data_IF_864135221776
#
_entry.id   IF_864135221776
#
_cell.length_a   1.000
_cell.length_b   1.000
_cell.length_c   1.000
_cell.angle_alpha   90.00
_cell.angle_beta   90.00
_cell.angle_gamma   90.00
#
_symmetry.space_group_name_H-M   'P 1'
#
loop_
_entity.id
_entity.type
_entity.pdbx_description
1 polymer ?
#
# COMPACT_ATOMS: atom_id res chain seq x y z
N UNK A 1 8.84 37.81 -15.61
CA UNK A 1 7.65 38.42 -15.66
C UNK A 1 6.98 37.49 -15.44
N UNK A 2 6.51 38.01 -13.84
CA UNK A 2 5.21 37.19 -12.96
C UNK A 2 4.04 37.51 -13.74
N UNK A 3 4.13 36.54 -14.64
CA UNK A 3 1.68 36.65 -14.80
C UNK A 3 1.52 35.63 -13.66
N UNK A 4 1.01 36.92 -12.46
CA UNK A 4 -0.24 36.84 -11.46
C UNK A 4 -1.81 36.14 -12.35
N UNK A 5 -1.18 34.56 -12.02
CA UNK A 5 -2.84 34.28 -12.68
C UNK A 5 -3.86 34.32 -11.47
N UNK A 6 -4.74 35.28 -12.03
CA UNK A 6 -6.07 36.02 -11.62
C UNK A 6 -6.98 34.34 -11.63
N UNK A 7 -7.31 34.41 -10.34
CA UNK A 7 -7.92 33.14 -9.94
C UNK A 7 -9.42 33.46 -10.73
N UNK A 8 -9.70 32.24 -11.26
CA UNK A 8 -10.91 32.48 -11.92
C UNK A 8 -12.26 32.31 -10.51
N UNK A 9 -12.74 33.78 -10.15
CA UNK A 9 -13.28 33.79 -8.85
C UNK A 9 -14.92 32.71 -9.10
N UNK A 10 -15.08 32.25 -7.41
CA UNK A 10 -16.59 31.37 -7.43
C UNK A 10 -17.40 32.36 -7.36
N UNK A 11 -18.84 32.26 -8.18
CA UNK A 11 -19.83 33.17 -8.01
C UNK A 11 -20.48 31.69 -7.09
N UNK A 12 -20.80 32.19 -5.83
CA UNK A 12 -21.54 31.47 -4.69
C UNK A 12 -21.05 30.42 -4.09
N UNK A 13 -21.48 30.53 -3.05
CA UNK A 13 -20.86 29.61 -1.89
C UNK A 13 -21.42 28.33 -1.99
N UNK A 14 -20.83 27.16 -2.21
CA UNK A 14 -21.49 25.86 -2.27
C UNK A 14 -21.60 25.02 -1.13
N UNK A 15 -21.97 23.97 -0.75
CA UNK A 15 -21.88 22.98 0.11
C UNK A 15 -20.76 22.86 0.25
N UNK A 16 -19.76 22.69 -1.04
CA UNK A 16 -18.47 21.87 -0.42
C UNK A 16 -17.56 23.11 0.29
N UNK A 17 -18.30 24.34 0.39
CA UNK A 17 -16.95 25.67 1.31
C UNK A 17 -17.20 25.20 2.53
N UNK A 18 -18.05 24.15 2.94
CA UNK A 18 -17.85 23.52 5.00
C UNK A 18 -17.05 22.76 4.92
N UNK A 19 -16.50 22.13 3.86
CA UNK A 19 -15.14 21.23 3.40
C UNK A 19 -14.26 21.74 3.13
N UNK A 20 -14.03 23.23 2.96
CA UNK A 20 -12.90 23.50 2.83
C UNK A 20 -12.11 24.79 4.15
N UNK A 21 -12.91 24.12 5.32
CA UNK A 21 -12.51 24.52 6.58
C UNK A 21 -10.92 24.00 6.99
N UNK A 22 -10.43 24.90 8.13
CA UNK A 22 -8.89 24.13 8.38
C UNK A 22 -9.04 22.88 8.99
N UNK A 23 -10.17 22.86 9.69
CA UNK A 23 -10.31 21.14 10.08
C UNK A 23 -9.98 20.01 9.53
N UNK A 24 -11.17 20.71 8.75
CA UNK A 24 -10.99 19.40 7.19
C UNK A 24 -9.76 19.05 5.92
N UNK A 25 -9.54 20.51 5.99
CA UNK A 25 -8.20 20.57 5.04
C UNK A 25 -6.61 20.81 5.30
N UNK A 26 -6.33 21.36 6.77
CA UNK A 26 -5.52 21.68 7.10
C UNK A 26 -5.10 23.24 6.78
N UNK A 27 -4.39 23.58 7.92
CA UNK A 27 -4.37 25.44 7.48
C UNK A 27 -3.82 25.92 6.39
N UNK A 28 -3.98 26.86 6.15
CA UNK A 28 -3.59 28.40 4.65
C UNK A 28 -2.34 28.60 4.66
N UNK A 29 -1.10 27.57 4.78
CA UNK A 29 0.54 27.95 4.77
C UNK A 29 0.83 27.44 3.97
N UNK A 30 0.10 27.55 2.46
CA UNK A 30 1.08 27.33 1.65
C UNK A 30 1.88 28.60 0.56
N UNK A 31 1.15 29.77 1.34
CA UNK A 31 2.12 31.25 0.58
C UNK A 31 3.21 31.10 0.40
N UNK A 32 3.75 31.62 -0.57
CA UNK A 32 5.08 31.16 -1.44
C UNK A 32 5.94 29.90 -1.49
N UNK A 33 5.27 28.46 -1.15
CA UNK A 33 5.62 27.30 -1.41
C UNK A 33 4.83 26.93 -2.21
N UNK A 34 5.70 25.40 -2.77
CA UNK A 34 5.53 25.05 -4.22
C UNK A 34 4.95 23.57 -3.79
N UNK A 35 4.06 23.04 -4.00
CA UNK A 35 3.59 21.43 -3.98
C UNK A 35 3.50 20.54 -5.18
N UNK A 36 4.27 19.78 -5.26
CA UNK A 36 3.87 18.60 -6.25
C UNK A 36 3.05 17.79 -5.86
N UNK A 37 1.68 17.57 -6.94
CA UNK A 37 0.61 16.76 -6.47
C UNK A 37 0.71 14.96 -7.03
N UNK A 38 1.14 13.94 -6.81
CA UNK A 38 0.89 12.93 -7.42
C UNK A 38 -1.01 12.75 -7.85
N UNK A 39 -0.69 12.59 -9.65
CA UNK A 39 -1.96 12.93 -9.98
C UNK A 39 -1.82 11.43 -10.77
N UNK A 40 -3.21 10.63 -9.99
CA UNK A 40 -3.26 8.95 -10.70
C UNK A 40 -4.44 9.03 -12.21
N UNK A 41 -5.54 10.28 -12.05
CA UNK A 41 -5.99 10.11 -12.60
C UNK A 41 -7.69 10.13 -12.09
N UNK A 42 -7.65 10.04 -10.96
CA UNK A 42 -9.07 9.31 -10.41
C UNK A 42 -9.36 10.79 -8.98
N UNK A 43 -10.58 10.25 -8.47
CA UNK A 43 -11.15 11.50 -7.69
C UNK A 43 -10.12 11.87 -6.70
N UNK A 44 -9.59 11.23 -5.71
CA UNK A 44 -8.64 11.25 -4.52
C UNK A 44 -7.18 12.55 -4.98
N UNK A 45 -6.61 12.03 -6.35
CA UNK A 45 -5.41 12.68 -6.51
C UNK A 45 -6.06 14.17 -6.91
N UNK A 46 -7.57 14.45 -7.59
CA UNK A 46 -7.99 15.36 -7.81
C UNK A 46 -8.38 16.36 -6.87
N UNK A 47 -8.74 15.86 -6.13
CA UNK A 47 -9.18 16.85 -4.84
C UNK A 47 -7.77 17.17 -4.10
N UNK A 48 -7.13 16.29 -3.88
CA UNK A 48 -5.60 16.56 -3.01
C UNK A 48 -5.39 17.71 -3.94
N UNK A 49 -4.90 17.62 -5.34
CA UNK A 49 -4.57 18.97 -6.15
C UNK A 49 -5.09 20.00 -5.58
N UNK A 50 -7.06 19.90 -5.44
CA UNK A 50 -7.84 21.00 -4.92
C UNK A 50 -7.16 21.53 -4.35
N UNK A 51 -7.68 20.82 -3.11
CA UNK A 51 -7.10 20.96 -1.63
C UNK A 51 -5.94 21.91 -1.43
N UNK A 52 -4.41 21.33 -1.72
CA UNK A 52 -4.00 22.36 -1.81
C UNK A 52 -3.81 23.13 -2.39
N UNK A 53 -4.01 23.59 -3.24
CA UNK A 53 -4.72 25.15 -3.97
C UNK A 53 -5.44 25.84 -3.03
N UNK A 54 -6.48 25.44 -2.47
CA UNK A 54 -7.33 26.40 -1.69
C UNK A 54 -6.32 26.28 -0.24
N UNK A 55 -5.12 26.02 0.11
CA UNK A 55 -4.34 26.14 1.17
C UNK A 55 -2.93 27.22 0.85
N UNK A 56 -3.40 27.58 -0.37
CA UNK A 56 -2.39 28.77 -0.98
C UNK A 56 -1.15 28.45 -1.39
N UNK A 57 -0.79 26.78 -1.69
CA UNK A 57 0.20 26.55 -2.55
C UNK A 57 0.66 26.72 -4.18
N UNK A 58 1.40 26.99 -4.36
CA UNK A 58 1.55 26.50 -6.29
C UNK A 58 1.54 25.17 -6.01
N UNK A 59 0.65 24.70 -6.78
CA UNK A 59 0.13 23.30 -7.19
C UNK A 59 0.98 23.58 -8.21
N UNK A 60 1.85 21.81 -8.73
CA UNK A 60 2.31 21.32 -9.61
C UNK A 60 1.46 19.74 -10.23
N UNK A 61 0.75 19.73 -10.69
CA UNK A 61 0.16 18.09 -10.92
C UNK A 61 1.18 17.02 -11.51
N UNK A 62 1.55 16.02 -11.14
CA UNK A 62 2.88 14.66 -11.71
C UNK A 62 1.92 13.81 -11.88
N UNK A 63 1.55 13.06 -13.06
CA UNK A 63 1.35 12.10 -13.63
C UNK A 63 2.57 10.83 -13.57
N UNK A 64 2.98 9.42 -13.26
CA UNK A 64 3.62 8.78 -13.36
C UNK A 64 3.18 7.43 -14.04
N UNK A 65 3.72 7.35 -15.47
CA UNK A 65 3.53 6.67 -16.34
C UNK A 65 4.42 5.05 -16.06
N UNK A 66 3.66 3.91 -15.30
CA UNK A 66 4.40 3.48 -14.53
C UNK A 66 4.43 2.12 -15.28
N UNK A 67 3.26 1.75 -16.24
CA UNK A 67 3.44 0.44 -17.07
C UNK A 67 2.00 0.80 -18.51
N UNK A 68 2.73 0.94 -19.62
CA UNK A 68 1.85 0.84 -20.35
C UNK A 68 2.18 -0.36 -22.12
N UNK A 69 2.21 -1.15 -21.66
CA UNK A 69 2.35 -2.33 -22.74
C UNK A 69 1.51 -1.89 -23.92
N UNK A 70 2.04 -2.22 -25.10
CA UNK A 70 1.05 -1.99 -26.26
C UNK A 70 0.26 -3.02 -26.52
N UNK A 71 -0.51 -3.37 -25.26
CA UNK A 71 -1.96 -4.26 -25.79
C UNK A 71 -3.15 -4.03 -25.27
N UNK A 72 -4.29 -4.62 -25.98
CA UNK A 72 -5.61 -3.86 -25.16
C UNK A 72 -6.24 -4.31 -24.03
N UNK A 73 -5.74 -5.04 -23.29
CA UNK A 73 -5.74 -5.79 -21.59
C UNK A 73 -5.07 -4.06 -21.03
N UNK A 74 -4.46 -3.97 -21.53
CA UNK A 74 -3.83 -2.80 -20.38
C UNK A 74 -3.61 -1.30 -21.09
N UNK A 75 -3.79 -1.10 -22.16
CA UNK A 75 -4.28 -0.07 -22.57
C UNK A 75 -5.50 1.55 -21.79
N UNK A 76 -6.00 0.34 -20.86
CA UNK A 76 -7.19 0.60 -19.95
C UNK A 76 -6.59 0.89 -18.47
N UNK A 77 -5.90 0.51 -18.46
CA UNK A 77 -4.84 0.69 -16.91
C UNK A 77 -5.66 1.94 -16.42
N UNK A 78 -6.23 1.43 -15.18
CA UNK A 78 -7.24 3.24 -14.72
C UNK A 78 -6.10 4.05 -13.79
N UNK A 79 -4.78 3.36 -13.57
CA UNK A 79 -4.01 4.24 -13.02
C UNK A 79 -2.75 5.23 -13.29
N UNK A 80 -2.25 4.66 -14.36
CA UNK A 80 -1.09 5.01 -15.49
C UNK A 80 -1.13 4.83 -17.06
N UNK A 81 -2.11 4.16 -17.24
CA UNK A 81 -2.91 4.43 -19.16
C UNK A 81 -3.19 5.50 -19.50
N UNK A 82 -3.06 5.72 -20.87
CA UNK A 82 -3.08 6.51 -21.17
C UNK A 82 -4.35 7.38 -21.52
N UNK A 83 -5.54 6.96 -21.03
CA UNK A 83 -6.57 7.61 -20.22
C UNK A 83 -6.95 8.58 -19.22
N UNK A 84 -6.22 7.72 -17.78
CA UNK A 84 -6.28 7.87 -17.08
C UNK A 84 -4.98 9.61 -16.64
N UNK A 85 -4.04 9.08 -17.31
CA UNK A 85 -2.99 10.53 -17.53
C UNK A 85 -3.98 11.58 -18.42
N UNK A 86 -5.05 11.12 -19.41
CA UNK A 86 -5.93 12.41 -19.89
C UNK A 86 -6.69 12.69 -18.70
N UNK A 87 -7.34 12.32 -17.77
CA UNK A 87 -8.04 12.46 -17.05
C UNK A 87 -7.23 13.71 -15.86
N UNK A 88 -5.98 13.07 -15.42
CA UNK A 88 -4.95 13.86 -14.99
C UNK A 88 -4.73 14.81 -15.55
N UNK A 89 -4.54 15.53 -16.59
CA UNK A 89 -4.54 16.50 -17.44
C UNK A 89 -5.44 17.77 -17.46
N UNK A 90 -6.82 16.87 -17.76
CA UNK A 90 -8.19 17.76 -17.81
C UNK A 90 -8.26 18.26 -16.61
N UNK A 91 -8.23 17.37 -15.09
CA UNK A 91 -8.38 17.88 -14.00
C UNK A 91 -7.91 19.29 -13.35
N UNK A 92 -6.30 18.87 -13.95
CA UNK A 92 -5.31 20.11 -13.68
C UNK A 92 -5.79 21.26 -14.38
N UNK A 93 -6.40 21.02 -15.60
CA UNK A 93 -6.80 22.65 -16.97
C UNK A 93 -7.61 23.09 -15.83
N UNK A 94 -8.81 22.07 -15.01
CA UNK A 94 -9.89 22.28 -14.57
C UNK A 94 -9.72 23.41 -13.16
N UNK A 95 -8.65 22.74 -12.62
CA UNK A 95 -7.75 23.42 -11.64
C UNK A 95 -7.05 24.92 -11.91
N UNK A 96 -6.72 25.04 -12.77
CA UNK A 96 -6.13 26.21 -13.14
C UNK A 96 -4.25 25.95 -12.63
N UNK A 97 -3.81 24.50 -12.63
CA UNK A 97 -2.35 23.86 -12.31
C UNK A 97 -1.65 23.45 -13.63
N UNK A 98 0.16 23.36 -13.19
CA UNK A 98 0.70 22.57 -14.50
C UNK A 98 0.52 21.91 -14.24
N UNK A 99 0.46 20.83 -15.51
CA UNK A 99 0.53 19.01 -15.07
C UNK A 99 2.17 18.77 -16.11
N UNK A 100 2.95 17.14 -15.63
CA UNK A 100 3.97 17.22 -15.96
C UNK A 100 4.06 15.59 -15.90
N UNK A 101 4.02 15.52 -16.51
CA UNK A 101 4.10 13.19 -17.12
C UNK A 101 5.74 12.69 -17.11
N UNK A 102 6.11 11.65 -16.11
CA UNK A 102 7.47 11.20 -15.91
C UNK A 102 6.71 9.99 -16.43
N UNK A 103 7.99 9.41 -17.03
CA UNK A 103 7.94 7.70 -17.41
C UNK A 103 8.80 6.76 -16.28
N UNK A 104 8.19 6.33 -15.74
CA UNK A 104 8.96 5.70 -14.63
C UNK A 104 8.71 3.63 -15.25
N UNK A 105 8.92 3.46 -16.28
CA UNK A 105 8.36 2.06 -16.73
C UNK A 105 9.27 1.35 -16.03
N UNK A 106 10.88 1.74 -16.74
CA UNK A 106 11.64 1.43 -15.99
C UNK A 106 12.41 0.54 -14.75
N UNK A 107 12.06 1.62 -13.71
CA UNK A 107 12.27 1.10 -12.41
C UNK A 107 10.80 0.81 -12.18
N UNK A 108 9.72 0.96 -12.07
CA UNK A 108 8.79 0.35 -11.88
C UNK A 108 8.73 -0.80 -12.42
N UNK A 109 9.27 -1.38 -13.87
CA UNK A 109 9.69 -3.07 -14.37
C UNK A 109 10.52 -3.44 -13.10
N UNK A 110 11.46 -2.88 -12.86
CA UNK A 110 12.38 -3.36 -11.70
C UNK A 110 12.31 -3.64 -10.21
N UNK A 111 12.07 -2.79 -9.73
CA UNK A 111 11.37 -2.52 -8.43
C UNK A 111 9.68 -3.29 -7.85
N UNK A 112 9.21 -3.61 -8.51
CA UNK A 112 7.66 -3.87 -8.84
C UNK A 112 7.21 -4.99 -9.44
N UNK A 113 7.87 -5.34 -10.37
CA UNK A 113 6.75 -6.41 -11.32
C UNK A 113 8.10 -7.36 -11.39
N UNK A 114 9.28 -7.77 -11.34
CA UNK A 114 10.15 -8.70 -11.20
C UNK A 114 10.25 -9.18 -10.00
N UNK A 115 10.26 -8.42 -8.78
CA UNK A 115 9.73 -8.61 -7.48
C UNK A 115 8.95 -9.24 -7.50
N UNK A 116 7.69 -8.60 -7.92
CA UNK A 116 6.43 -9.64 -7.67
C UNK A 116 6.47 -10.97 -8.07
N UNK A 117 7.09 -11.28 -9.47
CA UNK A 117 7.29 -12.73 -10.21
C UNK A 117 8.06 -13.79 -9.59
N UNK A 118 9.24 -13.35 -9.03
CA UNK A 118 10.07 -13.64 -7.99
C UNK A 118 9.33 -14.10 -6.85
N UNK A 119 8.95 -13.29 -6.34
CA UNK A 119 7.81 -14.34 -4.66
C UNK A 119 7.38 -14.49 -4.96
N UNK A 120 6.22 -14.91 -6.19
CA UNK A 120 5.35 -15.65 -6.26
C UNK A 120 5.94 -17.10 -6.51
N UNK A 121 7.10 -17.06 -7.68
CA UNK A 121 8.16 -18.12 -8.00
C UNK A 121 8.44 -18.92 -6.41
N UNK A 122 9.07 -18.09 -5.55
CA UNK A 122 9.22 -18.37 -4.64
C UNK A 122 8.21 -18.92 -3.31
N UNK A 123 7.01 -19.07 -3.80
CA UNK A 123 5.88 -19.66 -3.66
C UNK A 123 5.17 -18.25 -2.24
N UNK A 124 5.77 -17.23 -2.06
CA UNK A 124 5.44 -15.74 -1.44
C UNK A 124 4.45 -15.19 -1.88
N UNK A 125 3.79 -14.48 -1.08
CA UNK A 125 2.52 -13.17 -1.43
C UNK A 125 2.92 -12.16 -1.70
N UNK A 126 3.27 -11.74 -2.59
CA UNK A 126 4.04 -10.31 -2.09
C UNK A 126 2.69 -8.97 -2.07
N UNK A 127 3.32 -7.84 -1.54
CA UNK A 127 2.21 -6.88 -2.00
C UNK A 127 3.09 -5.51 -2.83
N UNK A 128 2.97 -5.60 -4.00
CA UNK A 128 3.06 -4.74 -5.12
C UNK A 128 2.68 -3.33 -4.93
N UNK A 129 1.78 -3.06 -3.92
CA UNK A 129 1.39 -1.86 -3.76
C UNK A 129 2.41 -0.82 -2.93
N UNK A 130 2.90 -2.05 -1.65
CA UNK A 130 3.89 -1.73 -0.86
C UNK A 130 5.03 -1.06 -1.34
N UNK A 131 5.65 -2.05 -2.28
CA UNK A 131 6.79 -2.00 -2.98
C UNK A 131 6.77 -0.75 -4.01
N UNK A 132 5.68 -0.44 -5.02
CA UNK A 132 5.65 0.58 -5.48
C UNK A 132 5.57 1.72 -4.50
N UNK A 133 4.89 1.96 -3.31
CA UNK A 133 5.01 2.95 -2.72
C UNK A 133 6.29 3.46 -1.73
N UNK A 134 6.89 2.39 -1.72
CA UNK A 134 8.23 2.06 -1.20
C UNK A 134 9.67 2.39 -2.29
N UNK A 135 9.46 1.79 -3.76
CA UNK A 135 10.93 2.09 -3.92
C UNK A 135 10.10 3.14 -5.56
N UNK A 136 8.82 3.50 -5.59
CA UNK A 136 8.85 4.45 -7.19
C UNK A 136 8.37 6.10 -6.23
N UNK A 137 7.27 5.42 -5.68
CA UNK A 137 6.43 7.04 -5.43
C UNK A 137 7.24 7.91 -4.54
N UNK A 138 7.63 7.07 -3.10
CA UNK A 138 7.95 7.64 -1.96
C UNK A 138 9.94 8.42 -2.08
N UNK A 139 9.89 7.14 -3.00
CA UNK A 139 11.79 7.27 -3.68
C UNK A 139 11.78 8.28 -4.42
N UNK A 140 10.90 7.90 -5.57
CA UNK A 140 11.66 8.91 -7.10
C UNK A 140 10.80 9.94 -7.17
N UNK A 141 9.21 10.47 -6.71
CA UNK A 141 8.72 11.38 -6.71
C UNK A 141 8.97 12.05 -5.55
N UNK A 142 9.37 11.99 -4.53
CA UNK A 142 9.99 12.83 -3.55
C UNK A 142 11.44 13.63 -3.82
N UNK A 143 12.28 12.75 -4.85
CA UNK A 143 13.85 12.95 -5.12
C UNK A 143 12.94 13.85 -6.20
N UNK A 144 12.34 13.59 -7.12
CA UNK A 144 12.02 14.68 -8.05
C UNK A 144 11.64 16.10 -7.82
N UNK A 145 10.18 15.78 -6.74
CA UNK A 145 9.88 17.29 -6.37
C UNK A 145 10.15 18.16 -5.80
N UNK A 146 11.78 17.31 -5.22
CA UNK A 146 12.71 18.25 -4.83
C UNK A 146 13.49 18.77 -5.51
N UNK A 147 13.99 18.56 -6.39
CA UNK A 147 14.76 19.17 -7.69
C UNK A 147 14.20 20.11 -8.36
N UNK A 148 12.83 19.99 -8.85
CA UNK A 148 12.07 20.82 -8.98
C UNK A 148 11.68 22.36 -8.16
N UNK A 149 12.37 22.13 -7.12
CA UNK A 149 12.97 23.45 -5.55
C UNK A 149 11.26 23.13 -4.87
N UNK A 150 10.43 21.93 -4.88
CA UNK A 150 9.01 21.59 -4.36
C UNK A 150 9.18 21.47 -2.72
N UNK A 151 8.35 22.38 -2.00
CA UNK A 151 8.49 22.33 -0.68
C UNK A 151 7.59 21.06 0.13
N UNK A 152 7.18 20.43 -0.78
CA UNK A 152 6.27 19.67 -0.44
C UNK A 152 5.72 18.52 -1.41
N UNK A 153 5.41 17.20 -0.91
CA UNK A 153 5.06 16.08 -2.40
C UNK A 153 3.47 15.77 -1.50
N UNK A 154 2.39 16.03 -2.20
CA UNK A 154 1.10 15.66 -1.88
C UNK A 154 0.37 14.22 -2.72
N UNK A 155 -0.14 13.55 -1.85
CA UNK A 155 -0.98 12.29 -2.31
C UNK A 155 -2.42 11.76 -2.43
N UNK A 156 -3.11 11.82 -2.60
CA UNK A 156 -4.23 11.04 -2.38
C UNK A 156 -4.15 10.39 -1.35
N UNK A 157 -3.45 9.98 -0.66
CA UNK A 157 -3.49 8.50 0.40
C UNK A 157 -4.22 9.27 1.37
N UNK A 158 -5.28 8.31 1.84
CA UNK A 158 -5.83 8.24 3.06
C UNK A 158 -5.15 7.93 4.72
N UNK A 159 -4.37 9.08 4.99
CA UNK A 159 -3.66 8.41 6.30
C UNK A 159 -3.52 10.02 6.98
N UNK A 160 -3.08 10.28 7.91
CA UNK A 160 -2.84 11.94 8.22
C UNK A 160 -1.22 11.43 8.64
N UNK A 161 -0.63 12.79 9.24
CA UNK A 161 1.00 12.78 9.25
C UNK A 161 0.59 14.08 10.49
N UNK A 162 0.87 13.77 12.22
CA UNK A 162 1.05 14.75 12.66
C UNK A 162 2.61 15.43 12.48
N UNK A 163 2.54 16.60 12.73
CA UNK A 163 3.71 16.92 12.51
C UNK A 163 4.78 17.05 13.95
N UNK A 164 5.21 16.58 14.29
CA UNK A 164 6.51 16.80 15.49
C UNK A 164 7.36 17.78 15.12
N UNK A 165 8.70 18.14 16.10
CA UNK A 165 9.87 18.82 16.14
C UNK A 165 10.67 18.00 15.76
N UNK A 166 11.60 17.39 15.14
CA UNK A 166 12.65 16.37 15.44
C UNK A 166 13.95 16.95 15.53
N UNK A 167 13.75 18.29 15.44
CA UNK A 167 15.14 19.19 16.08
C UNK A 167 14.84 19.07 17.64
N UNK A 168 14.38 19.41 18.30
CA UNK A 168 13.71 19.30 19.66
C UNK A 168 13.89 17.31 20.02
N UNK A 169 13.59 16.53 18.84
CA UNK A 169 13.66 14.82 19.23
C UNK A 169 12.34 14.59 19.42
N UNK A 170 10.83 15.34 18.93
CA UNK A 170 9.92 15.11 18.57
C UNK A 170 9.26 14.72 16.99
N UNK A 171 9.35 13.02 16.82
CA UNK A 171 9.23 12.82 15.48
C UNK A 171 7.77 12.99 15.01
N UNK A 172 7.88 12.92 13.45
CA UNK A 172 6.55 13.25 12.46
C UNK A 172 5.88 11.96 13.01
N UNK A 173 4.60 11.83 13.30
CA UNK A 173 3.66 10.57 13.70
C UNK A 173 2.99 9.97 12.33
N UNK A 174 2.80 8.90 11.83
CA UNK A 174 1.96 8.64 10.60
C UNK A 174 0.66 8.17 11.36
N UNK A 175 -0.52 8.52 10.71
CA UNK A 175 -1.39 8.21 11.52
C UNK A 175 -2.75 7.61 11.13
N UNK A 176 -3.49 6.91 11.04
CA UNK A 176 -5.06 6.59 10.29
C UNK A 176 -5.87 7.67 9.99
N UNK A 177 -6.10 7.54 8.90
CA UNK A 177 -7.40 8.23 8.71
C UNK A 177 -8.43 8.55 9.56
N UNK A 178 -9.56 9.87 9.38
CA UNK A 178 -10.79 9.60 10.23
C UNK A 178 -11.66 8.55 9.18
N UNK A 179 -11.20 8.64 7.82
CA UNK A 179 -12.28 7.29 7.44
C UNK A 179 -11.65 5.89 7.18
N UNK A 180 -11.93 5.04 8.68
CA UNK A 180 -11.87 3.79 8.45
C UNK A 180 -11.83 2.57 7.22
N UNK A 181 -12.79 2.87 6.76
CA UNK A 181 -13.28 1.96 4.90
C UNK A 181 -12.43 2.18 4.34
N UNK A 182 -11.30 3.91 4.32
CA UNK A 182 -10.42 4.08 3.32
C UNK A 182 -9.21 4.34 3.62
N UNK A 183 -9.10 3.91 4.75
CA UNK A 183 -7.54 3.90 5.61
C UNK A 183 -6.25 3.42 5.00
N UNK A 184 -5.44 4.01 4.34
CA UNK A 184 -4.11 3.59 4.01
C UNK A 184 -2.71 3.49 4.51
N UNK A 185 -3.02 3.54 5.91
CA UNK A 185 -1.65 3.70 6.61
C UNK A 185 -1.14 2.71 6.64
N UNK A 186 -1.73 1.50 6.64
CA UNK A 186 -0.77 0.07 6.38
C UNK A 186 -0.08 0.21 5.17
N UNK A 187 -0.39 0.39 3.86
CA UNK A 187 0.69 0.35 3.14
C UNK A 187 1.72 1.55 2.69
N UNK A 188 1.69 2.33 4.22
CA UNK A 188 2.77 3.63 4.30
C UNK A 188 3.61 3.22 5.21
N UNK A 189 3.61 1.82 6.30
CA UNK A 189 4.54 2.31 7.34
C UNK A 189 5.91 2.18 6.76
N UNK A 190 6.31 2.11 5.67
CA UNK A 190 8.03 1.93 5.30
C UNK A 190 8.47 3.85 4.92
N UNK A 191 7.38 4.59 5.91
CA UNK A 191 7.91 5.97 5.49
C UNK A 191 8.52 5.99 6.88
N UNK A 192 10.07 6.83 6.07
CA UNK A 192 11.29 7.48 6.61
C UNK A 192 10.47 9.08 7.65
N UNK A 193 11.23 8.93 8.99
CA UNK A 193 10.95 10.61 9.17
C UNK A 193 11.38 11.88 8.04
N UNK A 194 12.54 11.67 7.54
CA UNK A 194 12.40 12.72 6.34
C UNK A 194 11.53 12.52 4.88
N UNK A 195 10.85 11.23 4.65
CA UNK A 195 10.29 11.51 3.96
C UNK A 195 8.48 12.08 4.76
N UNK A 196 8.34 11.40 5.85
CA UNK A 196 7.20 12.08 6.24
C UNK A 196 6.60 13.67 6.63
N UNK A 197 8.28 14.17 6.88
CA UNK A 197 8.47 16.08 6.96
C UNK A 197 8.25 16.42 6.04
N UNK A 198 8.64 15.67 4.74
CA UNK A 198 8.48 15.90 3.04
C UNK A 198 6.87 16.12 2.57
N UNK A 199 6.15 14.76 3.14
CA UNK A 199 4.89 14.43 2.73
C UNK A 199 3.98 14.89 3.26
N UNK A 200 2.38 15.14 2.54
CA UNK A 200 1.46 15.65 2.74
C UNK A 200 0.15 14.89 2.19
N UNK A 201 -0.71 14.24 3.19
CA UNK A 201 -2.10 13.82 2.93
C UNK A 201 -3.24 14.59 3.45
N UNK A 202 -3.57 15.74 2.04
CA UNK A 202 -4.49 16.12 2.54
C UNK A 202 -6.18 15.50 2.67
N UNK A 203 -6.24 14.27 2.24
CA UNK A 203 -7.42 13.54 2.44
C UNK A 203 -7.84 12.99 4.06
N UNK A 204 -6.72 13.02 4.50
CA UNK A 204 -6.72 12.05 5.55
C UNK A 204 -7.80 12.70 7.14
N UNK A 205 -7.96 13.72 6.64
CA UNK A 205 -9.11 14.57 7.76
C UNK A 205 -10.57 14.09 6.72
N UNK A 206 -10.90 13.49 5.65
CA UNK A 206 -11.87 13.81 5.25
C UNK A 206 -12.23 12.43 4.43
N UNK A 207 -13.58 12.13 4.82
CA UNK A 207 -14.25 11.08 4.48
C UNK A 207 -14.65 10.68 2.88
N UNK A 208 -14.85 9.95 2.14
CA UNK A 208 -14.70 9.41 0.87
C UNK A 208 -15.94 10.29 0.14
N UNK A 209 -17.12 10.24 1.24
CA UNK A 209 -18.33 10.97 0.38
C UNK A 209 -17.87 12.55 0.50
N UNK A 210 -17.02 13.17 1.38
CA UNK A 210 -17.00 14.47 1.55
C UNK A 210 -15.55 14.69 0.14
N UNK A 211 -14.94 13.72 0.22
CA UNK A 211 -13.75 13.95 -1.47
C UNK A 211 -14.94 14.00 -2.56
N UNK A 212 -15.61 12.97 -2.59
CA UNK A 212 -16.72 13.28 -3.69
C UNK A 212 -17.46 14.58 -4.21
N UNK A 213 -17.84 15.26 -2.64
CA UNK A 213 -18.37 16.13 -2.53
C UNK A 213 -17.85 17.59 -2.70
N UNK A 214 -16.91 17.67 -2.61
CA UNK A 214 -15.62 18.56 -2.46
C UNK A 214 -15.50 18.51 -4.32
N UNK A 215 -15.18 17.20 -5.35
CA UNK A 215 -15.21 17.19 -6.42
C UNK A 215 -16.39 17.28 -7.19
N UNK A 216 -17.79 17.25 -7.07
CA UNK A 216 -18.64 17.98 -7.60
C UNK A 216 -18.49 19.18 -7.63
N UNK A 217 -18.78 19.51 -6.10
CA UNK A 217 -18.81 21.40 -6.07
C UNK A 217 -17.83 21.90 -6.91
N UNK A 218 -16.71 21.31 -7.05
CA UNK A 218 -15.73 22.20 -7.96
C UNK A 218 -15.75 21.84 -9.64
N UNK A 219 -17.00 20.95 -10.20
CA UNK A 219 -16.81 20.69 -11.18
C UNK A 219 -15.46 19.73 -11.74
N UNK A 220 -15.08 19.09 -11.09
CA UNK A 220 -13.70 18.02 -11.54
C UNK A 220 -14.78 16.69 -12.22
N UNK A 221 -13.81 16.92 -13.86
CA UNK A 221 -14.16 15.77 -14.38
C UNK A 221 -14.63 14.48 -13.89
N UNK A 222 -13.47 14.22 -13.20
CA UNK A 222 -13.59 12.60 -12.46
C UNK A 222 -14.34 12.08 -10.68
N UNK A 223 -14.95 13.44 -10.79
CA UNK A 223 -16.07 13.48 -9.62
C UNK A 223 -16.85 11.93 -9.26
N UNK A 224 -17.73 11.37 -10.60
CA UNK A 224 -18.07 9.97 -10.32
C UNK A 224 -17.34 8.93 -10.83
N UNK A 225 -16.30 8.81 -11.11
CA UNK A 225 -15.15 8.02 -11.66
C UNK A 225 -15.47 6.59 -10.70
N UNK A 226 -14.98 5.78 -10.92
CA UNK A 226 -15.04 4.16 -9.88
C UNK A 226 -13.30 4.83 -9.56
N UNK A 227 -13.50 3.77 -8.33
CA UNK A 227 -12.25 3.34 -7.79
C UNK A 227 -11.41 2.39 -8.48
N UNK A 228 -10.00 2.39 -8.85
CA UNK A 228 -9.08 1.47 -9.07
C UNK A 228 -9.20 0.35 -7.91
N UNK A 229 -9.42 -0.56 -7.96
CA UNK A 229 -9.28 -1.80 -6.83
C UNK A 229 -8.27 -3.50 -7.09
N UNK A 230 -8.00 -2.64 -8.63
CA UNK A 230 -6.96 -4.39 -8.58
C UNK A 230 -5.13 -3.81 -9.09
N UNK A 231 -4.93 -4.47 -9.05
CA UNK A 231 -3.29 -4.70 -9.31
C UNK A 231 -2.70 -3.86 -10.33
N UNK A 232 -2.34 -2.66 -10.39
CA UNK A 232 -2.27 -1.73 -11.69
C UNK A 232 -2.20 -1.87 -13.06
N UNK A 233 -0.76 -3.36 -12.59
CA UNK A 233 -0.50 -3.93 -14.13
C UNK A 233 -0.82 -5.17 -14.75
N UNK A 234 -1.65 -6.03 -13.68
CA UNK A 234 -2.66 -7.28 -14.31
C UNK A 234 -3.16 -6.82 -14.90
N UNK A 235 -4.17 -5.94 -15.08
CA UNK A 235 -5.18 -5.44 -16.16
C UNK A 235 -6.49 -6.70 -15.84
N UNK A 236 -7.22 -6.88 -16.72
CA UNK A 236 -8.62 -7.64 -16.51
C UNK A 236 -7.90 -9.45 -16.38
N UNK A 237 -6.86 -9.47 -16.21
CA UNK A 237 -6.18 -10.87 -15.98
C UNK A 237 -5.99 -11.56 -14.87
N UNK A 238 -6.50 -12.35 -14.56
CA UNK A 238 -5.41 -12.69 -13.01
C UNK A 238 -3.70 -12.88 -12.51
N UNK A 239 -3.67 -12.75 -11.66
CA UNK A 239 -2.41 -12.23 -10.93
C UNK A 239 -1.36 -13.73 -11.61
N UNK A 240 -2.25 -14.50 -11.30
CA UNK A 240 -1.60 -15.76 -11.99
C UNK A 240 -1.08 -16.29 -13.27
N UNK A 241 -2.41 -15.72 -14.04
CA UNK A 241 -1.85 -15.47 -15.57
C UNK A 241 -1.14 -14.60 -15.89
N UNK A 242 -0.36 -13.66 -15.48
CA UNK A 242 0.38 -12.53 -15.25
C UNK A 242 1.56 -13.18 -14.83
N UNK A 243 1.81 -13.79 -13.82
CA UNK A 243 3.09 -14.36 -13.49
C UNK A 243 3.60 -15.82 -14.52
N UNK A 244 2.71 -16.54 -15.22
CA UNK A 244 2.67 -17.74 -15.72
C UNK A 244 2.97 -17.17 -17.24
N UNK A 245 2.57 -16.29 -18.23
CA UNK A 245 3.56 -15.42 -18.89
C UNK A 245 4.63 -15.31 -18.85
N UNK A 246 5.26 -14.72 -17.87
CA UNK A 246 6.95 -14.66 -17.65
C UNK A 246 7.71 -16.23 -16.99
N UNK A 247 6.71 -16.89 -16.20
CA UNK A 247 7.49 -17.91 -15.57
C UNK A 247 6.58 -19.26 -16.13
N UNK A 248 6.35 -19.99 -17.26
CA UNK A 248 5.54 -20.56 -17.04
C UNK A 248 5.86 -22.04 -16.34
N UNK A 249 6.84 -22.71 -15.74
CA UNK A 249 7.04 -23.27 -14.73
C UNK A 249 6.65 -23.22 -13.39
N UNK A 250 5.93 -21.45 -13.35
CA UNK A 250 5.20 -21.51 -11.57
C UNK A 250 3.80 -22.29 -11.84
N UNK A 251 3.20 -22.71 -13.35
CA UNK A 251 2.27 -23.56 -13.62
C UNK A 251 1.61 -24.63 -13.38
N UNK A 252 2.99 -25.51 -12.89
CA UNK A 252 3.84 -27.05 -12.93
C UNK A 252 2.16 -27.34 -12.25
N UNK A 253 1.57 -28.71 -12.28
CA UNK A 253 0.38 -29.44 -11.43
C UNK A 253 1.24 -29.96 -10.58
N UNK A 254 0.40 -29.94 -9.15
CA UNK A 254 1.21 -30.86 -8.10
C UNK A 254 0.05 -31.41 -7.07
N UNK A 255 0.84 -32.04 -5.98
CA UNK A 255 -0.31 -32.65 -5.01
C UNK A 255 -1.08 -31.83 -3.86
N UNK A 256 -2.22 -31.51 -3.85
CA UNK A 256 -2.39 -31.00 -2.47
C UNK A 256 -2.71 -32.28 -1.09
N UNK A 257 -2.13 -31.53 -0.20
CA UNK A 257 -1.25 -32.49 0.63
C UNK A 257 -1.88 -32.21 2.12
N UNK A 258 -2.51 -32.99 3.23
CA UNK A 258 -2.64 -32.83 4.31
C UNK A 258 -1.13 -32.67 5.39
N UNK A 259 -1.45 -31.80 6.41
CA UNK A 259 0.01 -32.07 7.21
C UNK A 259 0.57 -33.49 7.39
N UNK A 260 -0.13 -34.78 7.60
CA UNK A 260 0.25 -36.02 7.73
C UNK A 260 0.56 -36.23 6.38
N UNK A 261 0.55 -35.99 5.37
CA UNK A 261 1.14 -36.10 4.37
C UNK A 261 0.08 -36.96 3.56
N UNK A 262 -1.24 -37.13 3.63
CA UNK A 262 -2.88 -37.60 3.18
C UNK A 262 -2.74 -36.91 1.49
N UNK A 263 -2.26 -37.40 0.94
CA UNK A 263 -2.91 -36.93 -1.04
C UNK A 263 -4.20 -36.64 -0.92
N UNK A 264 -5.01 -35.56 -1.37
CA UNK A 264 -6.06 -35.15 -1.58
C UNK A 264 -6.79 -34.84 -2.68
N UNK A 265 -6.02 -34.72 -3.75
CA UNK A 265 -5.81 -34.14 -5.07
C UNK A 265 -4.89 -33.28 -5.63
N UNK A 266 -5.02 -32.48 -6.54
CA UNK A 266 -4.07 -31.78 -7.77
C UNK A 266 -4.01 -30.64 -7.39
N UNK A 267 -3.28 -29.85 -7.43
CA UNK A 267 -3.63 -28.22 -7.99
C UNK A 267 -3.00 -27.76 -9.11
N UNK A 268 -3.49 -26.43 -10.02
CA UNK A 268 -3.26 -26.13 -11.18
C UNK A 268 -1.78 -25.78 -11.31
N UNK A 269 -1.22 -25.25 -10.45
CA UNK A 269 0.10 -24.56 -9.97
C UNK A 269 0.06 -23.90 -8.90
N UNK A 270 1.14 -24.24 -8.23
CA UNK A 270 1.32 -23.36 -6.81
C UNK A 270 1.10 -21.50 -7.00
N UNK A 271 1.01 -21.13 -8.06
CA UNK A 271 1.03 -19.74 -8.51
C UNK A 271 -0.28 -19.58 -7.86
N UNK A 272 -1.49 -20.04 -8.43
CA UNK A 272 -2.87 -20.31 -7.89
C UNK A 272 -3.65 -19.91 -6.87
N UNK A 273 -2.29 -20.27 -5.69
CA UNK A 273 -2.87 -20.31 -4.47
C UNK A 273 -1.72 -19.63 -3.60
N UNK A 274 -2.41 -19.27 -2.18
CA UNK A 274 -2.17 -18.06 -1.65
C UNK A 274 -2.26 -18.63 0.05
N UNK A 275 -0.62 -18.63 1.08
CA UNK A 275 -0.98 -19.06 2.13
C UNK A 275 -2.61 -18.71 3.06
N UNK A 276 -3.26 -19.20 3.53
CA UNK A 276 -4.65 -18.66 4.30
C UNK A 276 -5.93 -18.57 3.49
N UNK A 277 -5.63 -19.25 2.12
CA UNK A 277 -6.74 -19.40 1.05
C UNK A 277 -7.53 -20.37 2.18
N UNK A 278 -8.50 -20.25 1.48
CA UNK A 278 -10.05 -20.91 1.92
C UNK A 278 -10.86 -21.28 0.66
N UNK A 279 -11.27 -20.55 -0.61
CA UNK A 279 -11.81 -20.91 -1.75
C UNK A 279 -10.63 -21.48 -2.62
N UNK A 280 -11.49 -22.00 -3.26
CA UNK A 280 -10.68 -22.11 -4.88
C UNK A 280 -9.22 -23.49 -4.90
N UNK A 281 -9.41 -24.10 -4.02
CA UNK A 281 -8.14 -25.12 -3.27
C UNK A 281 -8.59 -26.68 -4.35
N UNK A 282 -10.14 -26.72 -4.37
CA UNK A 282 -10.03 -28.19 -5.50
C UNK A 282 -10.73 -28.97 -5.06
N UNK A 283 -10.83 -29.43 -3.33
CA UNK A 283 -10.99 -30.50 -2.80
C UNK A 283 -12.02 -30.48 -2.07
N UNK A 284 -12.95 -31.06 -2.11
CA UNK A 284 -14.09 -31.63 -1.44
C UNK A 284 -13.90 -32.33 0.32
N UNK A 285 -14.18 -31.46 1.09
CA UNK A 285 -13.96 -32.01 2.74
C UNK A 285 -15.21 -31.38 3.37
N UNK A 286 -15.54 -32.55 4.84
CA UNK A 286 -16.80 -32.39 5.51
C UNK A 286 -16.07 -30.72 5.90
N UNK A 287 -14.98 -30.02 6.41
CA UNK A 287 -14.95 -29.20 6.88
C UNK A 287 -13.97 -28.05 6.41
N UNK A 288 -13.92 -27.01 6.12
CA UNK A 288 -12.68 -26.24 4.98
C UNK A 288 -11.83 -25.99 5.16
N UNK A 289 -10.52 -26.39 4.36
CA UNK A 289 -9.39 -26.73 4.12
C UNK A 289 -8.90 -25.00 4.44
N UNK A 290 -7.94 -24.71 4.36
CA UNK A 290 -6.98 -23.60 4.81
C UNK A 290 -5.40 -23.93 3.57
N UNK A 291 -4.82 -23.39 3.33
CA UNK A 291 -3.50 -23.81 2.76
C UNK A 291 -2.69 -22.74 3.75
N UNK A 292 -2.00 -24.02 4.02
CA UNK A 292 -1.06 -23.69 5.34
C UNK A 292 0.40 -23.42 4.92
N UNK A 293 0.87 -23.64 3.73
CA UNK A 293 2.02 -23.58 2.83
C UNK A 293 2.27 -24.33 1.56
N UNK A 294 2.94 -23.52 1.17
CA UNK A 294 3.32 -23.95 -0.63
C UNK A 294 4.72 -24.33 -0.55
N UNK A 295 5.23 -25.80 -0.91
CA UNK A 295 6.11 -26.72 -0.87
C UNK A 295 6.27 -26.43 -2.63
N UNK A 296 7.63 -25.25 -2.70
CA UNK A 296 8.05 -25.18 -3.96
C UNK A 296 9.18 -25.97 -3.93
N UNK A 297 9.67 -26.62 -3.32
CA UNK A 297 10.55 -27.74 -3.74
C UNK A 297 9.83 -28.86 -4.32
N UNK A 298 8.89 -29.54 -3.13
CA UNK A 298 8.32 -30.53 -4.06
C UNK A 298 7.14 -30.87 -4.32
N UNK A 299 6.82 -29.26 -5.30
CA UNK A 299 5.58 -28.90 -5.66
C UNK A 299 4.32 -29.43 -4.85
N UNK A 300 4.23 -29.09 -3.32
CA UNK A 300 2.57 -29.21 -2.82
C UNK A 300 2.46 -28.32 -2.03
N UNK A 301 0.80 -28.33 -2.34
CA UNK A 301 -0.14 -27.54 -1.36
C UNK A 301 -0.23 -28.08 -0.61
N UNK A 302 -0.04 -27.67 0.60
CA UNK A 302 -0.36 -27.74 1.93
C UNK A 302 -1.42 -27.63 2.79
N UNK A 303 -2.06 -28.08 3.04
CA UNK A 303 -3.62 -28.06 3.71
C UNK A 303 -4.08 -27.97 4.71
N UNK A 304 -5.26 -27.56 5.99
CA UNK A 304 -5.44 -28.13 7.02
C UNK A 304 -6.32 -27.45 7.13
N UNK A 305 -6.76 -27.35 8.73
CA UNK A 305 -8.11 -26.86 9.68
C UNK A 305 -7.62 -25.23 9.59
N UNK A 306 -8.62 -24.64 10.23
CA UNK A 306 -8.85 -23.37 10.41
C UNK A 306 -7.40 -22.83 11.54
N UNK A 307 -7.38 -24.20 12.55
CA UNK A 307 -6.89 -24.05 13.60
C UNK A 307 -5.66 -23.75 13.51
N UNK A 308 -5.31 -24.81 12.97
CA UNK A 308 -3.36 -24.76 12.12
C UNK A 308 -3.06 -23.67 11.26
N UNK A 309 -4.27 -23.01 10.77
CA UNK A 309 -3.80 -21.80 9.76
C UNK A 309 -3.51 -20.67 10.73
N UNK A 310 -3.79 -20.75 12.51
CA UNK A 310 -3.41 -19.60 12.77
C UNK A 310 -2.30 -19.12 12.85
N UNK A 311 -1.67 -18.14 13.19
CA UNK A 311 -0.61 -17.85 13.86
C UNK A 311 -0.17 -18.08 15.40
N UNK A 312 0.55 -18.65 15.97
CA UNK A 312 1.06 -17.97 17.32
C UNK A 312 1.96 -16.96 17.58
N UNK A 313 3.05 -17.08 16.39
CA UNK A 313 3.99 -15.85 15.67
C UNK A 313 4.33 -15.50 15.08
N UNK A 314 5.04 -14.41 14.75
CA UNK A 314 6.02 -14.20 13.23
C UNK A 314 7.14 -13.73 13.74
N UNK A 315 8.19 -14.37 12.55
CA UNK A 315 9.09 -13.84 12.17
C UNK A 315 9.18 -12.94 11.16
N UNK A 316 9.77 -11.43 11.15
CA UNK A 316 9.47 -10.49 10.46
C UNK A 316 10.84 -9.81 10.31
N UNK A 317 11.05 -9.58 8.67
CA UNK A 317 12.41 -9.07 8.16
C UNK A 317 12.12 -7.32 7.58
N UNK A 318 13.39 -6.95 7.14
CA UNK A 318 12.86 -5.24 6.75
C UNK A 318 11.97 -4.60 7.61
N UNK A 319 12.27 -4.95 8.88
CA UNK A 319 11.75 -3.59 9.79
C UNK A 319 11.98 -2.59 10.13
N UNK A 320 10.94 -1.35 9.67
CA UNK A 320 11.03 -0.31 9.54
C UNK A 320 10.31 0.35 10.60
N UNK A 321 10.75 1.46 11.64
CA UNK A 321 9.75 2.12 12.57
C UNK A 321 9.87 3.36 11.68
N UNK A 322 8.62 3.88 12.08
CA UNK A 322 8.06 5.54 11.61
C UNK A 322 8.81 6.22 12.42
N UNK A 323 8.87 6.26 13.84
CA UNK A 323 9.34 6.79 14.78
C UNK A 323 10.89 6.93 14.83
N UNK A 324 12.02 6.25 14.05
CA UNK A 324 13.30 6.23 14.11
C UNK A 324 13.71 5.86 15.29
N UNK A 325 13.35 5.65 16.13
CA UNK A 325 13.78 4.96 17.10
C UNK A 325 13.85 3.13 17.23
N UNK A 326 14.90 2.76 17.76
CA UNK A 326 14.87 0.97 18.15
C UNK A 326 15.25 0.81 19.71
N UNK A 327 13.71 0.56 20.24
CA UNK A 327 13.98 0.55 21.61
C UNK A 327 14.35 -0.97 21.64
N UNK A 328 14.72 -1.20 23.12
CA UNK A 328 15.55 -2.53 23.38
C UNK A 328 14.54 -3.53 24.00
N UNK A 329 13.45 -2.69 24.86
CA UNK A 329 12.48 -3.54 25.64
C UNK A 329 11.14 -4.15 24.59
N UNK A 330 10.64 -5.28 24.77
CA UNK A 330 9.30 -5.88 24.38
C UNK A 330 8.36 -4.51 24.44
N UNK A 331 7.56 -4.33 23.46
CA UNK A 331 6.11 -3.54 23.38
C UNK A 331 5.01 -4.17 22.57
N UNK A 332 3.24 -3.70 23.28
CA UNK A 332 2.45 -4.04 23.37
C UNK A 332 2.39 -3.20 21.52
N UNK A 333 1.08 -3.98 21.16
CA UNK A 333 0.96 -3.71 19.73
C UNK A 333 -0.22 -4.10 19.48
N UNK A 334 -1.13 -3.35 18.33
CA UNK A 334 -2.33 -3.97 17.51
C UNK A 334 -1.47 -3.92 16.41
N UNK A 335 -1.09 -5.68 15.89
CA UNK A 335 -0.52 -6.03 14.85
C UNK A 335 -1.67 -6.66 13.66
N UNK A 336 -1.53 -5.37 12.43
CA UNK A 336 -2.26 -5.93 11.54
C UNK A 336 -1.66 -6.85 10.26
N UNK A 337 -2.03 -7.94 9.79
CA UNK A 337 -1.39 -9.08 8.87
C UNK A 337 -1.90 -9.24 7.42
N UNK A 338 -2.37 -7.96 7.30
CA UNK A 338 -3.24 -7.96 6.01
C UNK A 338 -3.78 -6.79 5.55
N UNK A 339 -4.34 -5.98 4.95
CA UNK A 339 -4.60 -4.55 4.50
C UNK A 339 -5.70 -4.77 4.38
N UNK A 340 -6.29 -3.85 5.47
CA UNK A 340 -7.95 -3.80 6.17
C UNK A 340 -7.97 -5.65 7.01
N UNK A 341 -7.38 -5.85 7.55
CA UNK A 341 -7.11 -7.01 8.27
C UNK A 341 -7.73 -6.47 9.48
N UNK A 342 -8.39 -7.34 10.79
CA UNK A 342 -8.52 -6.97 12.07
C UNK A 342 -7.09 -6.81 12.83
N UNK A 343 -7.39 -5.81 13.32
CA UNK A 343 -5.74 -5.92 14.41
C UNK A 343 -6.21 -7.06 15.80
N UNK A 344 -5.04 -7.36 15.72
CA UNK A 344 -4.50 -8.58 16.67
C UNK A 344 -3.69 -7.81 17.76
N UNK A 345 -4.20 -8.27 19.22
CA UNK A 345 -3.17 -7.66 20.03
C UNK A 345 -1.79 -8.10 20.33
N UNK A 346 -0.97 -7.58 20.42
CA UNK A 346 0.58 -8.66 20.26
C UNK A 346 1.56 -8.13 20.81
N UNK A 347 2.67 -8.30 21.64
CA UNK A 347 3.66 -7.86 21.56
C UNK A 347 4.86 -8.36 20.70
N UNK A 348 6.01 -7.61 20.76
CA UNK A 348 7.16 -7.34 19.35
C UNK A 348 8.19 -7.05 20.29
N UNK A 349 9.24 -7.92 19.88
CA UNK A 349 10.48 -8.19 20.17
C UNK A 349 11.35 -7.88 19.15
N UNK A 350 11.98 -6.76 18.92
CA UNK A 350 12.75 -6.41 17.85
C UNK A 350 14.05 -7.04 18.51
N UNK A 351 15.10 -7.51 17.13
CA UNK A 351 16.40 -8.04 17.10
C UNK A 351 17.23 -6.58 16.62
N UNK A 352 18.47 -7.29 16.58
CA UNK A 352 19.66 -6.05 16.54
C UNK A 352 19.18 -5.16 15.33
N UNK A 353 19.37 -3.50 15.68
CA UNK A 353 19.23 -2.34 15.13
C UNK A 353 19.78 -3.17 13.11
N UNK A 354 20.57 -3.62 12.97
CA UNK A 354 21.10 -3.71 11.36
C UNK A 354 20.61 -5.10 10.94
N UNK A 355 20.32 -6.33 11.70
CA UNK A 355 19.57 -7.07 11.11
C UNK A 355 18.27 -6.69 10.42
N UNK A 356 17.66 -5.68 11.28
CA UNK A 356 16.20 -5.02 10.96
C UNK A 356 14.98 -6.08 10.79
N UNK A 357 15.31 -6.62 12.01
CA UNK A 357 14.32 -7.92 12.37
C UNK A 357 13.34 -8.03 13.41
N UNK A 358 12.32 -8.98 13.53
CA UNK A 358 11.91 -9.00 14.51
C UNK A 358 10.92 -9.51 15.08
N UNK A 359 10.73 -10.42 16.37
CA UNK A 359 9.38 -11.54 16.69
C UNK A 359 8.55 -10.61 17.20
N UNK A 360 7.19 -11.04 16.29
CA UNK A 360 6.11 -10.73 16.79
C UNK A 360 5.12 -11.89 17.62
N UNK A 361 4.62 -12.01 18.71
CA UNK A 361 3.82 -13.14 19.57
C UNK A 361 2.12 -12.66 19.87
N UNK A 362 1.42 -13.32 19.23
CA UNK A 362 -0.05 -13.15 19.57
C UNK A 362 -0.55 -13.11 20.65
N UNK A 363 -0.88 -12.32 21.06
CA UNK A 363 -2.09 -12.60 23.32
C UNK A 363 -3.11 -13.56 22.39
N UNK A 364 -3.07 -14.33 23.93
CA UNK A 364 -4.06 -15.34 23.82
C UNK A 364 -4.00 -16.70 22.67
N UNK A 365 -5.37 -17.56 22.62
CA UNK A 365 -5.31 -19.03 21.71
C UNK A 365 -5.22 -18.68 20.10
N UNK A 366 -5.64 -17.29 19.90
CA UNK A 366 -6.08 -16.92 18.79
C UNK A 366 -5.51 -15.94 17.82
N UNK A 367 -4.36 -16.22 17.57
CA UNK A 367 -3.83 -15.27 16.21
C UNK A 367 -4.18 -15.26 15.00
N UNK A 368 -3.72 -14.53 13.99
CA UNK A 368 -4.49 -14.49 12.64
C UNK A 368 -4.22 -15.21 11.70
N UNK A 369 -4.44 -15.39 10.43
CA UNK A 369 -4.25 -16.39 9.40
C UNK A 369 -3.08 -15.23 8.81
N UNK A 370 -1.86 -15.55 8.48
CA UNK A 370 -0.77 -14.69 7.96
C UNK A 370 -0.27 -15.58 6.98
N UNK A 371 0.78 -14.63 5.66
CA UNK A 371 1.35 -15.44 4.99
C UNK A 371 2.72 -14.74 4.95
N UNK A 372 3.33 -15.64 4.68
CA UNK A 372 4.80 -15.11 4.29
C UNK A 372 5.18 -14.51 2.92
N UNK A 373 5.69 -13.06 2.80
CA UNK A 373 6.03 -12.25 2.20
C UNK A 373 4.99 -11.28 2.17
N UNK A 374 3.56 -10.82 3.03
CA UNK A 374 2.76 -9.72 3.58
C UNK A 374 3.56 -9.21 4.34
N UNK A 375 3.01 -8.04 4.43
CA UNK A 375 3.56 -7.04 5.76
C UNK A 375 2.56 -7.35 6.83
N UNK A 376 2.95 -7.20 7.91
CA UNK A 376 2.21 -6.95 9.39
C UNK A 376 2.87 -5.49 9.59
N UNK A 377 1.91 -4.53 10.01
CA UNK A 377 2.06 -3.55 10.46
C UNK A 377 1.52 -3.17 11.82
N UNK A 378 2.51 -2.56 12.57
CA UNK A 378 2.41 -2.36 14.07
C UNK A 378 1.48 -0.95 15.00
N UNK A 379 0.69 -1.37 15.26
CA UNK A 379 -0.33 0.37 15.73
C UNK A 379 -0.69 0.33 17.12
N UNK A 380 0.07 1.47 16.95
CA UNK A 380 -0.18 2.37 18.89
C UNK A 380 -1.48 3.20 18.86
N UNK A 381 -2.69 2.68 19.22
CA UNK A 381 -3.84 3.23 18.36
C UNK A 381 -4.17 3.19 17.36
N UNK A 382 -4.03 4.87 17.41
CA UNK A 382 -4.34 5.37 15.43
C UNK A 382 -2.78 5.44 14.62
N UNK A 383 -1.73 5.21 16.35
CA UNK A 383 -0.29 5.59 15.12
C UNK A 383 0.38 4.40 14.55
N UNK A 384 0.50 4.56 13.54
CA UNK A 384 1.64 3.43 12.87
C UNK A 384 2.77 3.75 13.49
N UNK A 385 2.83 2.62 14.02
CA UNK A 385 4.53 2.58 14.90
C UNK A 385 5.44 1.84 13.87
N UNK A 386 5.43 0.93 13.30
CA UNK A 386 6.07 0.80 11.88
C UNK A 386 5.65 -0.67 11.76
N UNK A 387 6.20 -1.51 10.67
CA UNK A 387 6.48 -2.98 9.87
C UNK A 387 7.25 -3.69 9.43
N UNK A 388 6.73 -5.19 9.40
CA UNK A 388 7.66 -5.70 8.26
C UNK A 388 7.44 -6.19 7.69
N UNK A 389 7.81 -7.37 6.65
CA UNK A 389 7.63 -8.34 5.72
C UNK A 389 7.49 -9.73 6.47
N UNK A 390 6.77 -10.13 6.74
CA UNK A 390 6.76 -11.67 7.28
C UNK A 390 7.76 -12.60 6.35
N UNK A 391 8.21 -13.47 7.43
CA UNK A 391 9.35 -14.11 6.31
C UNK A 391 8.92 -15.63 6.96
N UNK A 392 8.36 -15.37 8.29
CA UNK A 392 7.95 -17.04 8.63
C UNK A 392 6.75 -16.74 9.51
N UNK A 393 5.78 -17.98 9.84
CA UNK A 393 4.65 -17.87 10.60
C UNK A 393 4.58 -19.13 11.67
N UNK A 394 4.98 -19.05 12.72
CA UNK A 394 4.97 -19.82 13.75
C UNK A 394 3.38 -20.21 13.77
N UNK A 395 3.39 -21.55 13.92
CA UNK A 395 1.28 -22.04 14.40
C UNK A 395 2.00 -23.03 15.50
N UNK A 396 0.93 -23.44 15.97
CA UNK A 396 0.64 -24.42 16.89
C UNK A 396 0.83 -26.02 16.78
N UNK A 397 1.83 -26.57 17.25
CA UNK A 397 2.15 -28.12 16.67
C UNK A 397 2.93 -28.27 15.59
N UNK A 398 3.46 -27.35 15.11
CA UNK A 398 4.71 -27.13 14.08
C UNK A 398 5.97 -27.18 14.89
N UNK A 399 6.67 -28.05 14.74
CA UNK A 399 8.18 -28.49 15.52
C UNK A 399 9.03 -27.55 14.40
N UNK A 400 9.59 -26.75 14.85
CA UNK A 400 10.69 -25.77 14.17
C UNK A 400 11.33 -27.07 13.61
N UNK A 401 11.62 -27.73 11.84
CA UNK A 401 12.97 -27.95 11.53
C UNK A 401 13.57 -27.21 11.15
N UNK A 402 14.90 -27.50 11.97
CA UNK A 402 15.82 -26.75 11.77
C UNK A 402 16.11 -26.58 10.65
N UNK A 403 16.10 -25.63 9.50
CA UNK A 403 16.77 -26.11 8.56
C UNK A 403 18.47 -26.04 8.83
N UNK A 404 18.75 -27.34 8.95
CA UNK A 404 20.80 -27.21 9.29
C UNK A 404 21.22 -26.90 7.75
N UNK A 405 21.65 -25.51 7.75
CA UNK A 405 22.78 -24.55 7.06
C UNK A 405 24.01 -25.73 6.90
N UNK A 406 24.51 -25.81 5.99
CA UNK A 406 25.86 -26.79 5.76
C UNK A 406 26.15 -26.36 5.12
#
# INVERSE_FOLDING_TARGET
MTQTQTLPSRATASPADDLLTEAKIGPRDGAGRTAVVAMSGGVDSAVTALVMRERGYRVVGMNLRLFSPDDEDHRANPCCGIPAMDDARATCATIGVPFYAINMEVEFGAAVIDRFVDEYVAGRTPNPCLECNRHVKFRHLVHRARQLGADCLATGHYARIERGDPVSGEPHRLMRAVDGRKDQSYVLYTLTQEQLGFIQFPLGRLTKPEVRALARGFGLPVADKAESQEICFVGNRSYADFVAARRPEATRPGEIVTGDGTVLGQHRGLVHHTVGQRRGIGVAAPKPYFVLRLDTERNRLVVGGREQARAESLDIEQVSLTGGVWPSDPFEVAAVVRYRGAPAAATVALGAEDERTAQVTFAGDRGPIASPGQAVVLYGGDEVLGGGTIRAVGRRGEIKLEVSTA
#
